data_IF_648508604347
#
_entry.id   IF_648508604347
#
_cell.length_a   1.000
_cell.length_b   1.000
_cell.length_c   1.000
_cell.angle_alpha   90.00
_cell.angle_beta   90.00
_cell.angle_gamma   90.00
#
_symmetry.space_group_name_H-M   'P 1'
#
loop_
_entity.id
_entity.type
_entity.pdbx_description
1 polymer ?
#
# COMPACT_ATOMS: atom_id res chain seq x y z
N UNK A 1 -18.48 -22.75 12.29
CA UNK A 1 -18.26 -21.19 12.75
C UNK A 1 -17.33 -21.21 13.47
N UNK A 2 -16.30 -19.76 13.69
CA UNK A 2 -14.78 -20.33 13.77
C UNK A 2 -14.74 -19.61 15.89
N UNK A 3 -14.42 -20.45 16.67
CA UNK A 3 -14.38 -20.00 17.78
C UNK A 3 -14.23 -18.68 18.17
N UNK A 4 -15.26 -18.13 18.64
CA UNK A 4 -15.13 -16.80 19.38
C UNK A 4 -13.97 -16.27 20.24
N UNK A 5 -13.73 -17.69 21.08
CA UNK A 5 -12.45 -16.95 22.22
C UNK A 5 -11.05 -17.26 21.32
N UNK A 6 -11.10 -17.56 20.24
CA UNK A 6 -10.28 -17.09 19.24
C UNK A 6 -9.93 -16.18 18.29
N UNK A 7 -10.71 -15.35 17.95
CA UNK A 7 -10.78 -14.51 17.52
C UNK A 7 -10.97 -13.23 18.94
N UNK A 8 -11.50 -13.49 19.82
CA UNK A 8 -10.97 -12.85 20.99
C UNK A 8 -9.73 -12.80 21.36
N UNK A 9 -8.80 -14.00 21.50
CA UNK A 9 -7.53 -14.19 21.67
C UNK A 9 -6.99 -13.37 20.67
N UNK A 10 -7.14 -13.53 19.46
CA UNK A 10 -6.33 -12.70 18.16
C UNK A 10 -6.40 -11.21 18.43
N UNK A 11 -7.32 -10.96 18.77
CA UNK A 11 -8.16 -9.24 18.61
C UNK A 11 -7.11 -8.86 19.73
N UNK A 12 -7.08 -9.41 20.92
CA UNK A 12 -6.18 -8.29 22.20
C UNK A 12 -4.44 -8.80 21.65
N UNK A 13 -4.13 -9.88 20.84
CA UNK A 13 -2.61 -9.66 20.46
C UNK A 13 -2.53 -9.17 19.78
N UNK A 14 -3.28 -8.88 18.81
CA UNK A 14 -3.09 -7.58 17.75
C UNK A 14 -3.15 -6.18 18.05
N UNK A 15 -3.94 -5.84 18.79
CA UNK A 15 -4.39 -4.72 19.48
C UNK A 15 -3.11 -3.70 20.12
N UNK A 16 -2.30 -4.94 20.71
CA UNK A 16 -0.81 -4.66 21.29
C UNK A 16 0.30 -4.07 19.94
N UNK A 17 -0.11 -4.72 18.74
CA UNK A 17 1.05 -3.84 17.82
C UNK A 17 0.61 -2.83 17.12
N UNK A 18 -0.64 -2.24 17.45
CA UNK A 18 -1.07 -0.74 16.78
C UNK A 18 -0.83 -0.82 15.27
N UNK A 19 -1.81 0.41 14.50
CA UNK A 19 -2.59 0.79 13.50
C UNK A 19 -1.84 2.14 12.98
N UNK A 20 -1.05 1.81 11.87
CA UNK A 20 -0.15 2.61 10.89
C UNK A 20 -1.21 3.17 10.06
N UNK A 21 -1.67 4.41 10.51
CA UNK A 21 -2.27 4.70 9.23
C UNK A 21 -1.35 5.37 8.02
N UNK A 22 -2.20 5.10 6.96
CA UNK A 22 -1.49 4.72 5.79
C UNK A 22 -2.47 6.13 5.28
N UNK A 23 -2.24 7.45 4.37
CA UNK A 23 -2.28 7.86 3.31
C UNK A 23 -2.09 7.83 1.59
N UNK A 24 -2.99 7.58 0.93
CA UNK A 24 -2.36 7.67 -0.05
C UNK A 24 -2.59 8.69 -0.79
N UNK A 25 -0.52 9.06 -1.55
CA UNK A 25 -0.52 10.39 -2.59
C UNK A 25 -0.23 9.69 -4.41
N UNK A 26 -1.30 10.10 -4.85
CA UNK A 26 -1.93 10.20 -6.36
C UNK A 26 -0.96 10.41 -7.06
N UNK A 27 -0.84 9.65 -8.19
CA UNK A 27 0.46 10.07 -9.56
C UNK A 27 -0.53 9.43 -10.73
N UNK A 28 -0.66 10.30 -11.84
CA UNK A 28 -1.16 9.86 -13.37
C UNK A 28 0.11 9.42 -14.39
N UNK A 29 0.13 8.09 -14.28
CA UNK A 29 0.77 7.84 -15.51
C UNK A 29 -0.27 7.74 -16.56
N UNK A 30 0.52 8.18 -18.11
CA UNK A 30 -0.09 7.48 -19.19
C UNK A 30 -0.73 6.49 -19.27
N UNK A 31 -1.02 5.26 -18.67
CA UNK A 31 -1.68 4.10 -19.18
C UNK A 31 -2.51 3.63 -17.44
N UNK A 32 -1.88 4.40 -16.02
CA UNK A 32 -2.46 4.15 -15.20
C UNK A 32 -2.24 4.96 -13.88
N UNK A 33 -3.55 4.78 -13.08
CA UNK A 33 -3.51 6.00 -11.91
C UNK A 33 -2.53 5.35 -10.82
N UNK A 34 -1.39 5.78 -10.60
CA UNK A 34 -0.78 5.10 -9.41
C UNK A 34 -1.05 5.80 -7.80
N UNK A 35 -1.40 5.11 -6.74
CA UNK A 35 -0.97 6.07 -5.60
C UNK A 35 -0.60 5.25 -4.80
N UNK A 36 0.38 5.57 -4.48
CA UNK A 36 1.68 5.35 -3.60
C UNK A 36 1.59 5.73 -1.88
N UNK A 37 2.05 5.08 -1.01
CA UNK A 37 2.55 4.59 0.49
C UNK A 37 3.42 5.05 1.30
N UNK A 38 3.29 5.67 2.37
CA UNK A 38 4.48 5.36 3.13
C UNK A 38 5.86 4.36 2.66
N UNK A 39 6.52 4.55 2.60
CA UNK A 39 7.56 3.35 2.44
C UNK A 39 7.97 3.49 0.95
N UNK A 40 7.43 3.55 0.02
CA UNK A 40 7.58 3.67 -1.38
C UNK A 40 8.82 4.79 -1.50
N UNK A 41 9.35 4.51 -2.60
CA UNK A 41 10.97 5.95 -2.53
C UNK A 41 10.17 6.97 -3.89
N UNK A 42 8.84 6.66 -4.23
CA UNK A 42 7.94 7.86 -4.78
C UNK A 42 7.35 8.91 -3.94
N UNK A 43 6.65 8.52 -2.90
CA UNK A 43 6.23 9.08 -1.36
C UNK A 43 7.15 10.12 -1.04
N UNK A 44 6.14 11.27 -0.97
CA UNK A 44 6.31 12.59 -0.56
C UNK A 44 6.92 12.72 0.89
N UNK A 45 8.63 13.16 1.28
CA UNK A 45 8.32 13.33 2.17
C UNK A 45 8.04 14.39 3.60
N UNK A 46 7.66 15.39 2.55
CA UNK A 46 7.05 16.59 3.62
C UNK A 46 5.55 16.64 2.81
N UNK A 47 4.61 15.86 2.21
CA UNK A 47 3.32 15.69 2.22
C UNK A 47 1.98 16.57 3.02
N UNK A 48 1.78 17.97 3.03
CA UNK A 48 0.41 18.12 3.58
C UNK A 48 -0.83 18.10 2.72
N UNK A 49 -1.89 17.13 2.68
CA UNK A 49 -2.71 17.44 2.01
C UNK A 49 -4.01 18.01 2.49
N UNK A 50 -3.47 18.91 3.62
CA UNK A 50 -4.23 20.20 3.96
C UNK A 50 -4.48 21.27 2.78
N UNK A 51 -2.98 21.26 2.27
CA UNK A 51 -2.49 22.58 2.11
C UNK A 51 -1.67 22.54 0.90
N UNK A 52 -1.38 20.96 0.36
CA UNK A 52 -0.55 20.98 -0.69
C UNK A 52 -1.06 20.20 -1.30
N UNK A 53 -1.58 20.01 -2.82
CA UNK A 53 -1.93 18.96 -3.55
C UNK A 53 -0.29 18.72 -4.35
N UNK A 54 0.65 17.57 -3.89
CA UNK A 54 1.09 16.85 -4.71
C UNK A 54 0.96 17.46 -6.40
N UNK A 55 2.09 17.05 -6.87
CA UNK A 55 1.68 17.49 -8.53
C UNK A 55 1.14 16.35 -9.58
N UNK A 56 0.03 16.40 -9.12
CA UNK A 56 -0.56 14.95 -9.62
C UNK A 56 -0.15 14.23 -11.50
N UNK A 57 0.00 15.27 -11.97
CA UNK A 57 0.60 15.11 -13.40
C UNK A 57 1.92 14.88 -13.78
N UNK A 58 3.02 14.89 -12.32
CA UNK A 58 4.81 15.10 -12.27
C UNK A 58 4.85 13.57 -13.81
N UNK A 59 4.23 12.73 -13.26
CA UNK A 59 4.80 11.53 -14.14
C UNK A 59 3.70 11.30 -15.22
N UNK A 60 2.85 11.93 -15.75
CA UNK A 60 1.74 11.92 -17.00
C UNK A 60 2.35 10.97 -18.36
N UNK A 61 3.81 11.57 -18.48
CA UNK A 61 4.70 11.11 -19.61
C UNK A 61 4.61 9.95 -19.40
N UNK A 62 5.03 9.05 -18.60
CA UNK A 62 5.26 7.90 -18.27
C UNK A 62 4.49 7.19 -18.13
N UNK A 63 4.80 5.60 -18.39
CA UNK A 63 4.03 4.37 -17.99
C UNK A 63 4.42 3.81 -16.56
N UNK A 64 3.37 3.08 -16.51
CA UNK A 64 3.36 2.67 -14.92
C UNK A 64 4.64 2.22 -14.56
N UNK A 65 5.10 0.84 -15.41
CA UNK A 65 5.96 0.12 -16.13
C UNK A 65 7.38 0.74 -15.66
N UNK A 66 7.93 1.99 -16.58
CA UNK A 66 8.74 3.08 -16.60
C UNK A 66 8.94 3.80 -14.87
N UNK A 67 8.11 4.00 -14.20
CA UNK A 67 7.92 5.05 -12.82
C UNK A 67 8.30 3.49 -12.35
N UNK A 68 7.68 2.42 -12.50
CA UNK A 68 8.32 1.39 -11.22
C UNK A 68 9.76 1.18 -11.28
N UNK A 69 10.46 0.82 -12.53
CA UNK A 69 11.64 0.81 -12.62
C UNK A 69 12.79 1.82 -11.92
N UNK A 70 12.37 3.26 -11.36
CA UNK A 70 12.64 4.34 -10.71
C UNK A 70 13.25 3.99 -9.31
N UNK A 71 12.00 3.16 -8.81
CA UNK A 71 11.95 2.78 -7.58
C UNK A 71 12.54 1.52 -6.81
N UNK A 72 13.39 1.73 -5.94
CA UNK A 72 14.09 0.51 -5.21
C UNK A 72 12.87 -0.42 -4.30
N UNK A 73 12.04 0.76 -3.77
CA UNK A 73 11.31 0.76 -2.61
C UNK A 73 9.79 0.50 -3.07
N UNK A 74 8.76 -0.14 -3.25
CA UNK A 74 7.61 -0.49 -3.97
C UNK A 74 6.81 -0.54 -2.79
N UNK A 75 5.70 0.74 -2.33
CA UNK A 75 4.73 0.72 -1.26
C UNK A 75 3.38 1.20 -2.47
N UNK A 76 2.64 0.21 -3.24
CA UNK A 76 2.16 1.38 -4.07
C UNK A 76 0.80 0.55 -4.78
N UNK A 77 0.27 0.93 -4.77
CA UNK A 77 -1.13 0.27 -5.73
C UNK A 77 -1.36 0.70 -7.50
N UNK A 78 -1.27 0.23 -8.41
CA UNK A 78 -1.54 0.41 -9.80
C UNK A 78 -2.63 0.07 -10.01
N UNK A 79 -3.74 1.34 -10.80
CA UNK A 79 -4.91 0.93 -11.03
C UNK A 79 -4.63 1.10 -12.75
N UNK A 80 -4.56 0.09 -13.54
CA UNK A 80 -4.66 -0.33 -15.29
C UNK A 80 -6.28 0.05 -15.91
N UNK A 81 -6.93 0.78 -16.25
CA UNK A 81 -7.94 0.58 -16.45
C UNK A 81 -9.15 0.38 -15.30
N UNK A 82 -10.60 -0.13 -16.01
CA UNK A 82 -11.57 -0.14 -14.86
C UNK A 82 -11.60 -1.27 -13.76
N UNK A 83 -10.96 -2.20 -14.15
CA UNK A 83 -10.84 -3.14 -13.20
C UNK A 83 -9.82 -4.37 -12.85
N UNK A 84 -8.23 -3.41 -13.17
CA UNK A 84 -7.33 -4.38 -13.47
C UNK A 84 -6.39 -3.49 -11.87
N UNK A 85 -6.32 -3.57 -10.75
CA UNK A 85 -5.33 -3.11 -9.83
C UNK A 85 -3.78 -4.17 -9.57
N UNK A 86 -3.03 -3.99 -9.25
CA UNK A 86 -1.90 -4.68 -8.92
C UNK A 86 -1.39 -3.74 -7.35
N UNK A 87 -0.72 -4.81 -6.12
CA UNK A 87 -0.28 -4.31 -5.36
C UNK A 87 0.77 -4.64 -5.07
N UNK A 88 1.90 -3.63 -5.22
CA UNK A 88 3.00 -3.29 -4.94
C UNK A 88 3.66 -3.55 -3.79
N UNK A 89 4.32 -4.44 -2.92
CA UNK A 89 4.65 -4.30 -1.34
C UNK A 89 6.27 -4.83 -1.14
N UNK A 90 7.16 -4.39 -1.74
CA UNK A 90 8.32 -4.67 -1.28
C UNK A 90 9.04 -4.22 0.30
N UNK A 91 8.59 -3.65 1.00
CA UNK A 91 8.45 -3.27 2.14
C UNK A 91 8.03 -4.34 3.26
N UNK A 92 8.65 -4.60 4.34
CA UNK A 92 7.54 -4.97 5.71
C UNK A 92 6.79 -4.21 5.80
N UNK A 93 5.60 -5.31 5.85
CA UNK A 93 4.06 -4.59 6.60
C UNK A 93 4.40 -3.95 8.21
N UNK A 94 3.75 -2.60 8.22
CA UNK A 94 3.57 -2.25 9.30
C UNK A 94 2.70 -2.73 10.67
N UNK A 95 3.27 -2.99 11.47
CA UNK A 95 2.89 -3.63 13.21
C UNK A 95 1.95 -4.95 12.66
N UNK A 96 3.02 -5.83 12.18
CA UNK A 96 2.67 -7.09 11.76
C UNK A 96 1.05 -7.38 10.76
N UNK A 97 1.07 -6.32 10.10
CA UNK A 97 -0.26 -7.09 8.99
C UNK A 97 0.30 -7.69 7.95
N UNK A 98 -0.78 -8.06 7.18
CA UNK A 98 -0.72 -9.28 6.14
C UNK A 98 0.46 -7.99 5.34
N UNK A 99 1.07 -9.11 4.37
CA UNK A 99 2.13 -9.24 3.51
C UNK A 99 1.32 -9.17 2.45
N UNK A 100 1.60 -8.69 0.98
CA UNK A 100 1.23 -9.02 -0.07
C UNK A 100 1.95 -10.39 -0.62
N UNK A 101 3.09 -9.81 0.00
CA UNK A 101 4.57 -11.38 -0.18
C UNK A 101 4.12 -12.29 0.62
N UNK A 102 3.22 -11.99 1.62
CA UNK A 102 3.48 -13.26 2.90
C UNK A 102 2.97 -14.33 2.75
N UNK A 103 3.66 -15.35 3.74
CA UNK A 103 2.99 -16.54 3.55
C UNK A 103 1.70 -16.32 4.85
N UNK A 104 0.73 -15.88 3.70
CA UNK A 104 -1.08 -16.33 4.86
C UNK A 104 -1.86 -17.24 4.64
N UNK A 105 -1.41 -18.37 4.57
CA UNK A 105 -2.39 -20.00 4.66
C UNK A 105 -2.59 -19.93 6.11
N UNK A 106 -1.29 -19.72 6.90
CA UNK A 106 -2.15 -19.83 8.51
C UNK A 106 -3.23 -19.21 8.86
N UNK A 107 -3.49 -18.26 8.32
CA UNK A 107 -4.43 -17.38 8.76
C UNK A 107 -6.28 -17.66 7.64
N UNK A 108 -5.98 -18.41 7.18
CA UNK A 108 -7.15 -19.02 6.13
C UNK A 108 -8.16 -19.75 6.99
N UNK A 109 -7.72 -20.27 8.13
CA UNK A 109 -8.38 -20.90 9.05
C UNK A 109 -9.23 -20.18 10.54
N UNK A 110 -8.65 -19.08 10.45
CA UNK A 110 -9.58 -17.83 11.49
C UNK A 110 -11.14 -17.93 11.34
#
# INVERSE_FOLDING_TARGET
MPDIDQVVRFARERSARGSTLICPVQYKCSDAAIFVFPGDDLYPQGYDYITEHGDFEKFKDLTAEQLRKQARNLHRSEHTGLHAQTLYQSIEAFNGHLSVNGDNKHLSKL
#
